data_IF_950707591902
#
_entry.id   IF_950707591902
#
_cell.length_a   1.000
_cell.length_b   1.000
_cell.length_c   1.000
_cell.angle_alpha   90.00
_cell.angle_beta   90.00
_cell.angle_gamma   90.00
#
_symmetry.space_group_name_H-M   'P 1'
#
loop_
_entity.id
_entity.type
_entity.pdbx_description
1 polymer ?
#
# COMPACT_ATOMS: atom_id res chain seq x y z
N UNK A 1 21.72 -7.85 17.13
CA UNK A 1 20.40 -6.92 17.67
C UNK A 1 20.61 -6.51 19.06
N UNK A 2 20.39 -5.48 19.49
CA UNK A 2 20.55 -5.60 20.80
C UNK A 2 19.19 -5.04 21.24
N UNK A 3 18.54 -6.09 22.07
CA UNK A 3 17.26 -6.04 22.44
C UNK A 3 17.06 -4.52 23.79
N UNK A 4 16.61 -3.69 23.12
CA UNK A 4 15.89 -2.69 24.26
C UNK A 4 15.14 -3.55 25.17
N UNK A 5 15.42 -3.44 26.31
CA UNK A 5 14.52 -4.04 27.19
C UNK A 5 13.14 -3.16 27.44
N UNK A 6 11.66 -3.65 27.43
CA UNK A 6 10.41 -2.94 27.87
C UNK A 6 10.67 -3.11 29.24
N UNK A 7 11.12 -1.13 29.45
CA UNK A 7 10.95 -0.83 30.63
C UNK A 7 9.46 -1.40 31.40
N UNK A 8 9.02 -1.73 31.80
CA UNK A 8 7.85 -1.75 32.94
C UNK A 8 8.07 -1.14 34.34
N UNK A 9 6.69 -0.51 34.64
CA UNK A 9 6.81 0.35 35.76
C UNK A 9 6.94 -0.66 36.98
N UNK A 10 8.14 -0.16 37.31
CA UNK A 10 8.47 -0.78 39.02
C UNK A 10 7.86 -0.65 39.72
N UNK A 11 7.19 -1.40 40.40
CA UNK A 11 6.28 -1.11 41.33
C UNK A 11 7.21 -2.00 42.56
N UNK A 12 6.70 -2.16 43.72
CA UNK A 12 7.26 -2.41 45.30
C UNK A 12 6.47 -4.18 45.34
N UNK A 13 5.83 -4.62 44.45
CA UNK A 13 4.95 -5.99 43.96
C UNK A 13 5.11 -6.41 42.33
N UNK A 14 5.86 -5.33 41.87
CA UNK A 14 5.54 -6.13 40.48
C UNK A 14 4.02 -6.01 40.01
N UNK A 15 3.46 -5.72 40.55
CA UNK A 15 1.75 -5.52 40.23
C UNK A 15 1.06 -3.68 40.31
N UNK A 16 -0.21 -3.68 39.51
CA UNK A 16 -0.62 -2.57 39.64
C UNK A 16 -0.98 -2.51 41.19
N UNK A 17 -0.42 -3.05 41.94
CA UNK A 17 -1.28 -2.77 43.39
C UNK A 17 0.04 -2.57 44.59
N UNK A 18 1.03 -2.54 44.27
CA UNK A 18 1.82 -1.92 44.89
C UNK A 18 2.17 -0.28 44.73
N UNK A 19 3.34 -0.31 45.51
CA UNK A 19 3.93 1.34 45.12
C UNK A 19 4.94 1.51 44.92
N UNK A 20 5.13 3.01 44.32
CA UNK A 20 6.02 3.02 43.16
C UNK A 20 7.70 3.56 44.14
N UNK A 21 9.02 3.17 43.77
CA UNK A 21 10.02 3.38 44.39
C UNK A 21 10.24 4.56 43.96
N UNK A 22 10.74 5.32 44.76
CA UNK A 22 11.62 6.61 45.15
C UNK A 22 12.54 6.91 44.25
N UNK A 23 12.90 7.72 43.24
CA UNK A 23 14.01 7.70 42.81
C UNK A 23 14.94 9.44 43.02
N UNK A 24 16.22 9.05 43.45
CA UNK A 24 17.24 9.89 43.95
C UNK A 24 18.21 10.69 43.17
N UNK A 25 18.45 11.44 42.78
CA UNK A 25 18.81 12.40 41.79
C UNK A 25 18.58 13.67 40.75
N UNK A 26 19.67 14.19 39.88
CA UNK A 26 18.66 15.19 39.07
C UNK A 26 18.71 14.11 37.37
N UNK A 27 17.62 14.88 36.36
CA UNK A 27 17.95 13.98 35.00
C UNK A 27 18.96 14.49 34.35
N UNK A 28 19.28 13.81 33.63
CA UNK A 28 20.05 14.41 32.45
C UNK A 28 19.44 14.52 31.41
N UNK A 29 19.69 15.57 30.04
CA UNK A 29 18.97 14.93 28.72
C UNK A 29 19.77 14.68 28.01
N UNK A 30 18.50 13.26 27.57
CA UNK A 30 19.25 12.17 26.52
C UNK A 30 18.91 12.73 25.02
N UNK A 31 18.56 13.73 25.02
CA UNK A 31 18.00 13.97 23.33
C UNK A 31 19.34 15.60 23.62
N UNK A 32 18.96 16.45 21.99
CA UNK A 32 19.65 17.34 22.20
C UNK A 32 18.19 18.52 21.36
N UNK A 33 18.69 19.71 21.42
CA UNK A 33 18.11 20.81 21.20
C UNK A 33 16.80 20.57 20.28
N UNK A 34 17.24 20.05 18.69
CA UNK A 34 16.56 19.39 17.84
C UNK A 34 15.00 18.18 18.12
N UNK A 35 15.93 18.08 19.24
CA UNK A 35 14.81 16.75 19.78
C UNK A 35 15.18 15.03 19.04
N UNK A 36 16.62 14.93 18.82
CA UNK A 36 17.26 13.84 18.24
C UNK A 36 18.18 12.99 19.04
N UNK A 37 18.10 12.00 19.78
CA UNK A 37 18.75 11.35 20.60
C UNK A 37 20.11 11.71 20.37
N UNK A 38 20.57 11.92 21.46
CA UNK A 38 22.77 12.10 21.95
C UNK A 38 23.04 10.60 21.01
N UNK A 39 24.36 11.12 20.27
CA UNK A 39 24.86 9.18 20.67
C UNK A 39 25.21 8.49 21.57
N UNK A 40 25.05 7.78 21.43
CA UNK A 40 25.75 6.45 22.61
C UNK A 40 24.18 6.32 23.32
N UNK A 41 23.13 7.00 23.01
CA UNK A 41 22.25 6.81 23.64
C UNK A 41 21.37 5.41 23.11
N UNK A 42 21.36 4.38 23.61
CA UNK A 42 20.80 3.32 23.07
C UNK A 42 18.93 3.32 22.79
N UNK A 43 18.91 2.95 21.28
CA UNK A 43 16.96 3.19 20.85
C UNK A 43 17.02 2.21 20.03
N UNK A 44 15.52 1.82 19.81
CA UNK A 44 15.24 1.31 18.67
C UNK A 44 15.51 1.49 17.32
N UNK A 45 15.34 1.19 16.80
CA UNK A 45 15.70 1.65 14.78
C UNK A 45 14.73 2.06 14.37
N UNK A 46 13.45 1.54 14.65
CA UNK A 46 12.25 1.93 14.07
C UNK A 46 11.27 2.00 15.12
N UNK A 47 10.71 2.94 15.43
CA UNK A 47 9.36 2.97 16.54
C UNK A 47 7.98 3.08 15.58
N UNK A 48 8.13 2.68 14.26
CA UNK A 48 6.80 3.20 14.15
C UNK A 48 5.56 1.93 13.47
N UNK A 49 5.22 0.97 13.82
CA UNK A 49 4.21 0.07 13.15
C UNK A 49 4.08 -0.20 12.37
N UNK A 50 5.10 -1.56 11.97
CA UNK A 50 5.19 -1.51 10.48
C UNK A 50 4.02 -2.63 10.26
N UNK A 51 3.02 -2.97 8.94
CA UNK A 51 2.52 -3.60 8.21
C UNK A 51 3.14 -5.18 8.50
N UNK A 52 3.90 -5.88 8.91
CA UNK A 52 4.99 -7.13 8.86
C UNK A 52 4.57 -7.48 10.19
N UNK A 53 4.84 -6.37 11.53
CA UNK A 53 4.86 -7.04 12.67
C UNK A 53 3.56 -6.19 13.58
N UNK A 54 2.29 -5.26 13.05
CA UNK A 54 1.64 -4.87 13.62
C UNK A 54 0.64 -5.98 14.39
N UNK A 55 -0.01 -5.84 14.89
CA UNK A 55 -0.67 -7.04 15.62
C UNK A 55 -2.03 -6.96 15.36
N UNK A 56 -3.30 -7.80 14.98
CA UNK A 56 -4.24 -7.81 14.65
C UNK A 56 -5.65 -6.85 15.08
N UNK A 57 -5.00 -6.24 16.15
CA UNK A 57 -6.13 -5.35 16.77
C UNK A 57 -5.43 -3.71 16.68
N UNK A 58 -4.65 -3.83 15.99
CA UNK A 58 -3.97 -2.57 15.39
C UNK A 58 -4.93 -2.12 13.85
N UNK A 59 -5.03 -3.26 13.59
CA UNK A 59 -5.85 -3.39 12.09
C UNK A 59 -6.46 -1.92 12.01
N UNK A 60 -6.61 -0.64 10.26
CA UNK A 60 -7.28 -0.07 10.14
C UNK A 60 -8.58 -0.69 9.40
N UNK A 61 -9.50 -0.05 9.56
CA UNK A 61 -10.77 -0.07 8.08
C UNK A 61 -10.36 0.67 7.08
N UNK A 62 -10.28 0.25 5.99
CA UNK A 62 -10.26 0.99 4.59
C UNK A 62 -10.96 2.18 4.77
N UNK A 63 -10.27 3.18 3.72
CA UNK A 63 -11.52 4.35 3.18
C UNK A 63 -11.36 4.98 1.97
N UNK A 64 -11.99 4.93 1.56
CA UNK A 64 -12.26 5.98 0.00
C UNK A 64 -10.54 6.82 -0.15
N UNK A 65 -9.96 6.39 -1.24
CA UNK A 65 -10.93 5.63 -2.36
C UNK A 65 -10.79 4.16 -2.68
N UNK A 66 -10.44 3.51 -1.99
CA UNK A 66 -10.04 1.79 -1.50
C UNK A 66 -11.28 1.38 -1.85
N UNK A 67 -11.39 0.42 -3.35
CA UNK A 67 -12.51 -0.69 -3.54
C UNK A 67 -13.20 -1.03 -2.28
N UNK A 68 -14.16 -1.02 -1.13
CA UNK A 68 -14.75 -2.30 -0.36
C UNK A 68 -16.45 -2.08 -0.66
N UNK A 69 -16.69 -3.91 -0.55
CA UNK A 69 -18.35 -3.96 -0.52
C UNK A 69 -19.04 -2.92 -0.20
N UNK A 70 -18.57 -1.94 1.34
CA UNK A 70 -19.43 -1.50 1.68
C UNK A 70 -19.93 -0.13 1.10
N UNK A 71 -19.14 0.38 0.40
CA UNK A 71 -19.57 1.35 -0.52
C UNK A 71 -19.76 1.03 -2.25
N UNK A 72 -20.74 1.55 -2.75
CA UNK A 72 -20.33 1.64 -4.39
C UNK A 72 -19.42 1.88 -5.03
N UNK A 73 -18.99 0.89 -5.78
CA UNK A 73 -17.72 1.23 -6.85
C UNK A 73 -18.22 1.83 -8.34
N UNK A 74 -17.48 3.14 -8.58
CA UNK A 74 -18.14 3.89 -9.94
C UNK A 74 -17.01 2.97 -10.79
N UNK A 75 -17.69 3.10 -12.11
CA UNK A 75 -17.33 2.23 -12.95
C UNK A 75 -15.57 2.50 -13.79
N UNK A 76 -15.02 2.14 -14.40
CA UNK A 76 -13.85 2.06 -14.77
C UNK A 76 -13.53 2.28 -16.22
N UNK A 77 -13.16 2.95 -16.91
CA UNK A 77 -12.97 3.26 -18.50
C UNK A 77 -11.67 2.32 -18.96
N UNK A 78 -11.71 1.80 -19.89
CA UNK A 78 -10.75 0.48 -20.78
C UNK A 78 -10.40 1.44 -22.22
N UNK A 79 -9.45 1.66 -22.68
CA UNK A 79 -8.94 1.69 -24.03
C UNK A 79 -9.73 0.86 -24.78
N UNK A 80 -10.57 1.30 -25.97
CA UNK A 80 -11.24 1.23 -27.16
C UNK A 80 -10.37 0.44 -28.24
N UNK A 81 -10.47 -0.69 -29.04
CA UNK A 81 -9.75 -0.61 -30.00
C UNK A 81 -10.48 -0.21 -31.07
N UNK A 82 -9.40 0.40 -31.99
CA UNK A 82 -10.10 0.85 -33.24
C UNK A 82 -10.35 0.23 -34.34
N UNK A 83 -10.36 -1.34 -34.44
CA UNK A 83 -11.03 -2.19 -35.31
C UNK A 83 -10.29 -2.93 -36.17
N UNK A 84 -10.27 -3.77 -36.98
CA UNK A 84 -9.88 -4.29 -37.45
C UNK A 84 -8.79 -2.87 -38.81
N UNK A 85 -8.00 -3.16 -38.93
CA UNK A 85 -7.19 -2.36 -39.61
C UNK A 85 -7.03 -2.89 -41.11
N UNK A 86 -7.80 -2.22 -42.29
CA UNK A 86 -7.89 -2.45 -43.74
C UNK A 86 -6.98 -1.23 -44.35
N UNK A 87 -7.05 -1.60 -45.38
CA UNK A 87 -6.65 -0.12 -46.75
C UNK A 87 -7.48 0.84 -46.94
N UNK A 88 -8.87 0.81 -46.37
CA UNK A 88 -9.94 1.71 -46.03
C UNK A 88 -10.25 1.87 -44.81
N UNK A 89 -11.23 2.24 -44.16
CA UNK A 89 -11.84 2.49 -42.44
C UNK A 89 -11.97 1.26 -41.92
N UNK A 90 -11.11 1.48 -40.73
CA UNK A 90 -11.16 0.34 -39.70
C UNK A 90 -12.78 -0.30 -39.72
N UNK A 91 -13.34 -1.49 -39.77
CA UNK A 91 -14.30 -2.26 -39.25
C UNK A 91 -13.91 -3.42 -38.03
N UNK A 92 -15.32 -3.48 -37.35
CA UNK A 92 -15.68 -4.40 -36.52
C UNK A 92 -15.85 -6.17 -37.02
N UNK A 93 -16.09 -5.84 -38.38
CA UNK A 93 -16.43 -7.16 -38.91
C UNK A 93 -15.70 -7.91 -39.84
N UNK A 94 -15.47 -9.00 -40.18
CA UNK A 94 -14.76 -9.59 -41.21
C UNK A 94 -15.49 -9.19 -42.26
N UNK A 95 -15.58 -9.59 -43.63
CA UNK A 95 -16.13 -9.87 -44.69
C UNK A 95 -16.01 -10.90 -45.64
N UNK A 96 -17.00 -11.86 -46.39
CA UNK A 96 -16.19 -12.40 -46.78
C UNK A 96 -15.47 -12.08 -48.59
N UNK A 97 -14.76 -12.63 -48.93
CA UNK A 97 -14.38 -12.47 -50.11
C UNK A 97 -14.96 -13.25 -51.30
N UNK A 98 -14.98 -12.66 -52.24
CA UNK A 98 -15.28 -13.03 -53.59
C UNK A 98 -14.17 -13.21 -54.07
N UNK A 99 -13.01 -13.19 -53.94
CA UNK A 99 -11.29 -13.77 -54.37
C UNK A 99 -10.83 -14.51 -53.17
N UNK A 100 -10.45 -15.67 -53.74
CA UNK A 100 -9.30 -16.16 -52.25
C UNK A 100 -8.62 -16.87 -52.65
N UNK A 101 -7.44 -16.18 -52.75
CA UNK A 101 -5.74 -16.98 -53.53
C UNK A 101 -4.87 -16.58 -52.11
N UNK A 102 -4.16 -17.32 -52.11
CA UNK A 102 -3.07 -17.32 -50.92
C UNK A 102 -1.86 -15.73 -50.88
N UNK A 103 -2.28 -15.23 -50.02
CA UNK A 103 -1.79 -14.01 -50.58
C UNK A 103 -2.26 -12.66 -50.63
N UNK A 104 -3.79 -13.19 -52.07
CA UNK A 104 -4.26 -11.84 -52.24
C UNK A 104 -4.53 -10.52 -51.63
N UNK A 105 -4.68 -9.49 -51.46
CA UNK A 105 -5.27 -8.54 -50.99
C UNK A 105 -6.00 -7.55 -51.59
N UNK A 106 -6.81 -8.25 -52.79
CA UNK A 106 -8.12 -7.51 -52.86
C UNK A 106 -9.67 -7.72 -52.24
N UNK A 107 -10.09 -6.77 -52.29
CA UNK A 107 -11.40 -6.90 -51.37
C UNK A 107 -12.17 -5.76 -51.79
N UNK A 108 -13.72 -5.23 -51.95
CA UNK A 108 -14.92 -4.53 -52.31
C UNK A 108 -14.96 -4.28 -50.91
N UNK A 109 -14.64 -2.81 -50.98
CA UNK A 109 -15.13 -2.27 -49.59
C UNK A 109 -16.85 -1.01 -49.71
N UNK A 110 -17.28 -1.34 -50.87
CA UNK A 110 -18.20 -0.44 -51.06
C UNK A 110 -19.64 -0.52 -50.43
N UNK A 111 -19.50 -1.70 -49.98
CA UNK A 111 -20.71 -2.77 -48.94
C UNK A 111 -20.85 -2.72 -47.57
N UNK A 112 -19.04 -2.46 -47.29
CA UNK A 112 -18.77 -2.54 -45.71
C UNK A 112 -19.02 -1.53 -45.00
#
# INVERSE_FOLDING_TARGET
MVAVPLQKVQTTTGTRFGTLVARNGKTEFIAGDNGHLVPGVAKINNSFNHPETTPVFMNSAPRWPKENPTWPKTEKATMGYKGIPTDYLPASTVTLKAVEIKGTKERNFNFS
#
